data_IF_714200800276
#
_entry.id   IF_714200800276
#
_cell.length_a   1.000
_cell.length_b   1.000
_cell.length_c   1.000
_cell.angle_alpha   90.00
_cell.angle_beta   90.00
_cell.angle_gamma   90.00
#
_symmetry.space_group_name_H-M   'P 1'
#
loop_
_entity.id
_entity.type
_entity.pdbx_description
1 polymer ?
#
# COMPACT_ATOMS: atom_id res chain seq x y z
N UNK A 1 8.80 20.07 -5.09
CA UNK A 1 9.45 18.91 -4.43
C UNK A 1 8.49 18.09 -3.77
N UNK A 2 8.98 16.71 -3.80
CA UNK A 2 8.06 15.68 -3.16
C UNK A 2 8.97 14.67 -2.68
N UNK A 3 9.21 15.20 -0.97
CA UNK A 3 10.35 14.13 -0.13
C UNK A 3 9.70 12.61 -0.07
N UNK A 4 10.44 11.91 0.21
CA UNK A 4 10.15 10.12 0.10
C UNK A 4 10.21 9.84 1.50
N UNK A 5 10.22 8.60 2.30
CA UNK A 5 10.47 7.95 3.62
C UNK A 5 11.09 7.25 3.05
N UNK A 6 12.37 6.80 3.12
CA UNK A 6 13.10 5.46 3.11
C UNK A 6 13.69 4.49 4.36
N UNK A 7 13.42 3.65 4.48
CA UNK A 7 14.12 2.76 5.59
C UNK A 7 15.09 2.94 5.14
N UNK A 8 16.30 2.94 5.64
CA UNK A 8 17.75 3.10 5.66
C UNK A 8 18.51 1.58 5.81
N UNK A 9 17.72 0.26 6.14
CA UNK A 9 18.62 -0.40 7.12
C UNK A 9 18.56 -1.55 5.13
N UNK A 10 17.28 -1.38 4.81
CA UNK A 10 16.78 -2.33 3.20
C UNK A 10 16.70 -1.31 2.17
N UNK A 11 16.88 -0.22 2.72
CA UNK A 11 16.47 1.20 1.44
C UNK A 11 15.08 0.97 0.85
N UNK A 12 14.04 0.23 1.42
CA UNK A 12 13.02 0.16 0.66
C UNK A 12 12.57 1.65 0.97
N UNK A 13 11.21 2.18 0.07
CA UNK A 13 10.80 3.42 0.04
C UNK A 13 8.81 2.61 0.79
N UNK A 14 9.06 3.53 2.27
CA UNK A 14 8.38 3.64 2.83
C UNK A 14 6.59 4.79 2.31
N UNK A 15 5.98 4.15 2.34
CA UNK A 15 4.41 5.37 1.76
C UNK A 15 3.79 5.37 3.43
N UNK A 16 2.75 6.41 3.06
CA UNK A 16 1.78 6.37 4.39
C UNK A 16 0.64 6.11 3.53
N UNK A 17 -0.44 5.82 4.37
CA UNK A 17 -2.02 5.13 4.17
C UNK A 17 -2.22 6.28 2.63
N UNK A 18 -1.90 7.52 2.57
CA UNK A 18 -2.51 8.66 1.37
C UNK A 18 -1.94 7.90 0.10
N UNK A 19 -0.67 7.81 0.21
CA UNK A 19 0.52 7.40 -1.03
C UNK A 19 -0.33 5.90 -1.18
N UNK A 20 -0.71 5.12 -0.40
CA UNK A 20 -0.75 3.98 -0.67
C UNK A 20 -2.62 3.36 -1.33
N UNK A 21 -3.22 4.77 -0.49
CA UNK A 21 -4.27 4.95 -1.28
C UNK A 21 -4.41 5.10 -3.17
N UNK A 22 -3.87 6.34 -3.14
CA UNK A 22 -3.40 7.55 -4.20
C UNK A 22 -3.04 6.26 -5.11
N UNK A 23 -1.78 5.48 -5.00
CA UNK A 23 -1.35 4.12 -5.67
C UNK A 23 -2.09 3.69 -6.15
N UNK A 24 -3.25 3.11 -5.45
CA UNK A 24 -4.03 1.24 -5.50
C UNK A 24 -5.52 1.98 -5.98
N UNK A 25 -5.07 2.99 -6.09
CA UNK A 25 -6.83 3.76 -6.89
C UNK A 25 -8.10 3.60 -5.63
N UNK A 26 -7.66 3.71 -4.44
CA UNK A 26 -8.38 3.75 -3.57
C UNK A 26 -8.90 4.94 -2.47
N UNK A 27 -9.66 4.98 -1.80
CA UNK A 27 -9.57 6.28 -0.52
C UNK A 27 -9.26 6.31 0.44
N UNK A 28 -8.61 6.93 0.97
CA UNK A 28 -7.37 6.62 2.69
C UNK A 28 -8.22 5.70 3.69
N UNK A 29 -9.56 5.94 3.87
CA UNK A 29 -10.14 5.33 4.90
C UNK A 29 -10.43 3.90 4.03
N UNK A 30 -10.84 3.57 2.85
CA UNK A 30 -10.63 2.09 2.55
C UNK A 30 -9.37 1.53 2.62
N UNK A 31 -8.51 2.03 1.87
CA UNK A 31 -7.32 1.03 2.17
C UNK A 31 -6.90 0.91 3.68
N UNK A 32 -6.84 1.92 4.39
CA UNK A 32 -6.02 1.15 5.87
C UNK A 32 -7.57 0.44 6.23
N UNK A 33 -8.93 0.59 6.08
CA UNK A 33 -10.23 -0.68 6.36
C UNK A 33 -9.14 -2.13 5.63
N UNK A 34 -8.77 -2.33 4.33
CA UNK A 34 -8.45 -3.21 4.06
C UNK A 34 -7.03 -3.85 4.99
N UNK A 35 -6.04 -2.93 5.25
CA UNK A 35 -5.40 -3.20 5.84
C UNK A 35 -5.77 -4.03 7.13
N UNK A 36 -6.48 -3.03 8.09
CA UNK A 36 -6.85 -3.50 9.32
C UNK A 36 -7.93 -4.82 9.79
N UNK A 37 -8.39 -5.12 8.02
CA UNK A 37 -8.98 -6.97 7.44
C UNK A 37 -8.04 -7.64 6.93
N UNK A 38 -6.77 -7.29 6.89
CA UNK A 38 -5.88 -8.34 6.16
C UNK A 38 -6.42 -8.19 4.65
N UNK A 39 -7.02 -7.78 3.72
CA UNK A 39 -7.45 -7.47 2.06
C UNK A 39 -6.28 -6.66 1.74
N UNK A 40 -5.65 -5.87 2.44
CA UNK A 40 -4.20 -5.00 1.91
C UNK A 40 -3.02 -5.38 2.63
N UNK A 41 -1.74 -5.06 2.51
CA UNK A 41 -0.79 -5.11 3.51
C UNK A 41 -1.07 -4.63 4.66
N UNK A 42 0.01 -4.89 5.80
CA UNK A 42 0.32 -4.61 6.89
C UNK A 42 0.80 -3.34 6.98
N UNK A 43 0.88 -2.43 8.09
CA UNK A 43 1.51 -1.43 8.37
C UNK A 43 3.22 -2.09 8.93
N UNK A 44 4.38 -1.89 8.51
CA UNK A 44 5.54 -2.15 8.83
C UNK A 44 6.06 -1.57 10.04
N UNK A 45 5.80 -0.15 10.34
CA UNK A 45 5.90 0.70 11.02
C UNK A 45 4.61 2.01 11.21
N UNK A 46 5.21 2.65 13.14
CA UNK A 46 4.97 3.81 13.08
C UNK A 46 6.01 4.65 12.91
N UNK A 47 6.06 5.78 12.89
CA UNK A 47 7.41 6.94 12.91
C UNK A 47 6.85 8.33 13.02
N UNK A 48 7.18 9.26 13.62
CA UNK A 48 6.88 10.33 13.66
C UNK A 48 4.99 10.31 13.61
N UNK A 49 4.44 9.75 14.35
CA UNK A 49 2.87 9.85 14.22
C UNK A 49 2.31 9.15 12.61
N UNK A 50 3.32 8.92 11.97
CA UNK A 50 2.80 8.57 10.19
C UNK A 50 2.66 7.07 10.52
N UNK A 51 1.66 6.36 9.83
CA UNK A 51 1.66 4.93 9.68
C UNK A 51 1.64 4.75 8.66
N UNK A 52 3.30 3.60 8.45
CA UNK A 52 3.68 3.35 7.27
C UNK A 52 3.63 2.32 6.72
N UNK A 53 3.59 1.75 5.65
CA UNK A 53 3.50 0.53 4.22
C UNK A 53 4.89 0.29 4.04
N UNK A 54 5.72 -0.40 3.47
CA UNK A 54 6.40 -1.34 2.41
C UNK A 54 5.44 -1.04 1.13
N UNK A 55 6.42 -0.12 0.57
CA UNK A 55 5.72 -0.17 -0.96
C UNK A 55 6.01 -1.06 -1.96
N UNK A 56 6.71 -1.65 -1.67
CA UNK A 56 6.89 -3.27 -2.53
C UNK A 56 5.70 -3.87 -2.17
N UNK A 57 5.43 -3.85 -1.30
CA UNK A 57 4.08 -5.20 -0.93
C UNK A 57 2.40 -4.20 -1.28
N UNK A 58 2.42 -3.24 -1.19
CA UNK A 58 2.04 -2.35 -1.92
C UNK A 58 1.53 -2.61 -3.15
N UNK A 59 2.94 -2.09 -4.25
CA UNK A 59 2.92 -2.76 -5.53
C UNK A 59 2.30 -4.20 -5.92
N UNK A 60 2.64 -5.28 -5.20
CA UNK A 60 2.87 -6.36 -5.17
C UNK A 60 1.16 -7.09 -5.07
N UNK A 61 0.91 -6.54 -3.61
CA UNK A 61 -0.58 -6.47 -3.66
C UNK A 61 -1.85 -6.16 -4.46
N UNK A 62 -1.26 -4.50 -5.35
CA UNK A 62 -2.08 -4.32 -6.13
C UNK A 62 -2.27 -4.98 -7.54
N UNK A 63 -1.06 -5.61 -8.13
CA UNK A 63 -0.99 -6.12 -9.21
C UNK A 63 -1.46 -7.31 -9.07
N UNK A 64 -1.49 -8.21 -7.98
CA UNK A 64 -2.57 -9.29 -7.87
C UNK A 64 -3.85 -9.02 -8.05
N UNK A 65 -4.32 -8.05 -7.73
CA UNK A 65 -5.61 -7.46 -7.22
C UNK A 65 -5.97 -7.20 -9.04
N UNK A 66 -5.03 -6.59 -9.77
CA UNK A 66 -5.95 -5.78 -11.02
C UNK A 66 -5.38 -7.70 -11.69
N UNK A 67 -4.54 -8.52 -11.41
CA UNK A 67 -4.90 -9.93 -12.25
C UNK A 67 -5.87 -10.30 -12.36
N UNK A 68 -6.72 -10.58 -10.91
CA UNK A 68 -8.43 -11.29 -10.64
C UNK A 68 -8.92 -10.37 -11.13
N UNK A 69 -8.90 -9.51 -11.29
CA UNK A 69 -9.83 -8.44 -11.69
C UNK A 69 -10.10 -8.71 -13.59
N UNK A 70 -9.08 -9.16 -14.22
CA UNK A 70 -8.90 -9.59 -15.28
C UNK A 70 -9.61 -10.74 -15.66
N UNK A 71 -9.13 -11.86 -14.63
CA UNK A 71 -9.44 -13.39 -14.85
C UNK A 71 -11.14 -13.92 -14.82
N UNK A 72 -11.86 -12.95 -14.25
CA UNK A 72 -13.12 -12.40 -13.92
C UNK A 72 -14.29 -12.14 -15.05
N UNK A 73 -13.54 -11.43 -16.37
CA UNK A 73 -14.12 -10.67 -17.49
C UNK A 73 -14.21 -11.99 -18.52
N UNK A 74 -13.50 -13.02 -18.28
CA UNK A 74 -13.32 -13.93 -19.39
C UNK A 74 -14.08 -15.28 -19.42
N UNK A 75 -15.50 -15.28 -18.53
CA UNK A 75 -16.35 -16.24 -17.77
C UNK A 75 -17.61 -15.73 -18.50
#
# INVERSE_FOLDING_TARGET
MKPVIIDRDSGVELWTATQCAEFSGTARGTFTSYAGRGRAPRPVTKYNGLTLWNSDEVREWQRQRLAKNNSSAED
#
